data_IF_723631340769
#
_entry.id   IF_723631340769
#
_cell.length_a   1.000
_cell.length_b   1.000
_cell.length_c   1.000
_cell.angle_alpha   90.00
_cell.angle_beta   90.00
_cell.angle_gamma   90.00
#
_symmetry.space_group_name_H-M   'P 1'
#
loop_
_entity.id
_entity.type
_entity.pdbx_description
1 polymer ?
#
# COMPACT_ATOMS: atom_id res chain seq x y z
N UNK A 1 7.01 32.47 -11.75
CA UNK A 1 6.71 32.33 -12.48
C UNK A 1 4.82 31.79 -13.21
N UNK A 2 4.29 32.64 -14.11
CA UNK A 2 2.94 32.64 -13.65
C UNK A 2 2.59 31.41 -14.59
N UNK A 3 2.23 30.61 -14.33
CA UNK A 3 1.37 29.36 -15.11
C UNK A 3 0.12 29.68 -15.32
N UNK A 4 -0.39 30.26 -16.52
CA UNK A 4 -1.08 30.64 -17.69
C UNK A 4 -1.47 29.05 -18.20
N UNK A 5 -1.53 28.42 -17.71
CA UNK A 5 -2.69 27.34 -18.45
C UNK A 5 -3.54 27.93 -19.81
N UNK A 6 -3.07 27.31 -20.96
CA UNK A 6 -4.33 27.50 -21.73
C UNK A 6 -5.53 26.65 -21.45
N UNK A 7 -6.82 27.51 -21.95
CA UNK A 7 -8.09 27.14 -21.76
C UNK A 7 -8.52 26.67 -23.09
N UNK A 8 -8.74 25.61 -23.06
CA UNK A 8 -9.35 24.83 -24.27
C UNK A 8 -10.42 24.85 -24.67
N UNK A 9 -10.57 24.92 -25.75
CA UNK A 9 -11.85 25.46 -27.13
C UNK A 9 -12.57 23.88 -26.83
N UNK A 10 -13.92 23.55 -26.83
CA UNK A 10 -14.93 22.57 -26.42
C UNK A 10 -14.76 22.51 -28.58
N UNK A 11 -14.53 21.13 -28.66
CA UNK A 11 -14.73 20.48 -30.00
C UNK A 11 -16.01 20.83 -30.66
N UNK A 12 -16.42 20.82 -31.53
CA UNK A 12 -17.86 20.60 -32.67
C UNK A 12 -18.04 19.22 -32.54
N UNK A 13 -19.25 18.92 -32.90
CA UNK A 13 -19.91 17.54 -32.89
C UNK A 13 -18.81 17.00 -34.02
N UNK A 14 -19.11 17.69 -35.41
CA UNK A 14 -17.85 17.03 -36.39
C UNK A 14 -16.49 17.00 -36.43
N UNK A 15 -15.62 17.62 -35.45
CA UNK A 15 -14.62 17.63 -35.06
C UNK A 15 -14.60 16.06 -34.23
N UNK A 16 -15.34 15.84 -33.55
CA UNK A 16 -15.79 15.11 -32.69
C UNK A 16 -15.61 13.71 -33.21
N UNK A 17 -16.34 13.85 -34.48
CA UNK A 17 -16.41 12.57 -34.97
C UNK A 17 -15.37 12.22 -36.37
N UNK A 18 -14.83 13.55 -36.93
CA UNK A 18 -13.54 13.31 -37.40
C UNK A 18 -12.33 12.36 -36.37
N UNK A 19 -12.31 12.94 -35.06
CA UNK A 19 -11.41 12.48 -34.05
C UNK A 19 -11.70 11.00 -33.78
N UNK A 20 -12.82 10.62 -33.85
CA UNK A 20 -12.96 9.16 -33.27
C UNK A 20 -12.24 7.93 -35.22
N UNK A 21 -12.25 8.81 -35.96
CA UNK A 21 -11.73 7.86 -37.13
C UNK A 21 -10.54 8.46 -37.15
N UNK A 22 -9.98 9.20 -36.92
CA UNK A 22 -8.40 9.26 -37.45
C UNK A 22 -7.05 7.79 -36.93
N UNK A 23 -6.58 7.68 -37.90
CA UNK A 23 -5.56 7.16 -37.72
C UNK A 23 -4.87 7.45 -36.99
N UNK A 24 -4.36 6.84 -35.21
CA UNK A 24 -2.97 7.64 -34.56
C UNK A 24 -1.94 6.74 -34.63
N UNK A 25 -0.97 6.98 -35.31
CA UNK A 25 0.41 6.48 -34.77
C UNK A 25 0.87 6.31 -33.83
N UNK A 26 1.06 5.02 -33.41
CA UNK A 26 1.53 4.55 -32.40
C UNK A 26 3.11 4.43 -32.08
N UNK A 27 3.71 4.57 -31.70
CA UNK A 27 5.13 4.29 -31.74
C UNK A 27 5.30 4.01 -30.47
N UNK A 28 6.15 2.53 -30.52
CA UNK A 28 6.81 1.68 -29.59
C UNK A 28 7.82 2.51 -29.16
N UNK A 29 8.09 2.12 -27.73
CA UNK A 29 9.83 2.49 -27.24
C UNK A 29 10.71 1.79 -27.46
N UNK A 30 11.76 2.15 -28.30
CA UNK A 30 12.78 1.44 -28.54
C UNK A 30 13.77 1.07 -27.88
N UNK A 31 13.84 1.55 -26.80
CA UNK A 31 14.53 1.17 -25.64
C UNK A 31 13.92 -0.69 -24.85
N UNK A 32 14.86 -1.33 -24.71
CA UNK A 32 14.63 -2.81 -24.29
C UNK A 32 13.73 -2.52 -23.26
N UNK A 33 12.77 -3.06 -22.77
CA UNK A 33 12.01 -3.48 -21.34
C UNK A 33 13.44 -3.82 -20.32
N UNK A 34 13.69 -3.19 -19.21
CA UNK A 34 14.60 -3.81 -18.58
C UNK A 34 14.06 -5.34 -17.87
N UNK A 35 14.42 -6.15 -17.87
CA UNK A 35 14.12 -7.45 -17.07
C UNK A 35 13.60 -7.20 -15.69
N UNK A 36 12.58 -7.50 -15.53
CA UNK A 36 11.54 -7.18 -14.29
C UNK A 36 12.47 -7.87 -13.21
N UNK A 37 13.66 -7.25 -12.66
CA UNK A 37 14.50 -7.71 -11.34
C UNK A 37 13.57 -7.35 -10.47
N UNK A 38 13.25 -8.37 -9.94
CA UNK A 38 12.39 -8.96 -8.92
C UNK A 38 12.93 -8.14 -7.69
N UNK A 39 12.57 -6.84 -7.50
CA UNK A 39 12.36 -5.76 -6.29
C UNK A 39 12.14 -6.38 -5.04
N UNK A 40 12.90 -6.96 -3.83
CA UNK A 40 12.56 -7.66 -2.89
C UNK A 40 11.69 -6.48 -2.28
N UNK A 41 10.81 -6.09 -2.73
CA UNK A 41 10.02 -4.99 -1.50
C UNK A 41 9.77 -5.86 0.04
N UNK A 42 10.00 -5.08 1.23
CA UNK A 42 9.52 -5.77 2.28
C UNK A 42 8.34 -5.90 2.27
N UNK A 43 7.40 -7.50 2.67
CA UNK A 43 6.45 -7.40 2.64
C UNK A 43 5.48 -6.48 3.53
N UNK A 44 4.31 -6.04 3.18
CA UNK A 44 3.32 -5.28 3.81
C UNK A 44 2.62 -5.63 3.91
N UNK A 45 1.87 -6.26 5.15
CA UNK A 45 0.66 -6.73 4.97
C UNK A 45 -0.69 -6.26 4.60
N UNK A 46 -1.89 -6.47 4.22
CA UNK A 46 -2.63 -5.50 3.64
C UNK A 46 -3.71 -4.91 5.17
N UNK A 47 -3.90 -3.33 4.84
CA UNK A 47 -4.73 -2.94 5.97
C UNK A 47 -6.09 -4.10 6.38
N UNK A 48 -6.45 -4.15 7.71
CA UNK A 48 -7.31 -4.85 8.12
C UNK A 48 -8.48 -4.70 9.02
N UNK A 49 -9.55 -4.27 8.91
CA UNK A 49 -10.14 -4.00 10.02
C UNK A 49 -10.54 -4.93 11.27
N UNK A 50 -9.96 -4.13 12.40
CA UNK A 50 -9.39 -4.22 13.88
C UNK A 50 -10.89 -4.36 14.36
N UNK A 51 -11.32 -4.80 15.91
CA UNK A 51 -12.69 -4.47 16.90
C UNK A 51 -12.27 -3.87 17.22
N UNK A 52 -12.91 -2.55 17.75
CA UNK A 52 -12.78 -1.69 18.32
C UNK A 52 -12.30 -1.84 19.96
N UNK A 53 -11.31 -0.96 20.47
CA UNK A 53 -11.39 -1.37 22.14
C UNK A 53 -12.42 -1.09 22.98
N UNK A 54 -12.47 -2.34 23.57
CA UNK A 54 -13.42 -2.04 24.56
C UNK A 54 -13.23 -1.56 25.81
N UNK A 55 -13.82 -0.59 26.21
CA UNK A 55 -13.78 0.19 27.78
C UNK A 55 -15.04 0.81 27.90
N UNK A 56 -16.00 1.01 29.08
CA UNK A 56 -16.59 2.32 29.67
C UNK A 56 -16.09 3.52 29.41
N UNK A 57 -14.70 3.74 29.76
CA UNK A 57 -14.20 5.02 29.63
C UNK A 57 -13.32 5.18 28.58
N UNK A 58 -13.38 6.74 28.32
CA UNK A 58 -11.90 7.37 26.77
C UNK A 58 -10.39 6.46 27.36
N UNK A 59 -10.34 6.41 28.79
CA UNK A 59 -8.75 6.39 28.94
C UNK A 59 -8.89 4.80 28.79
N UNK A 60 -10.41 3.87 29.31
CA UNK A 60 -9.59 2.55 29.16
C UNK A 60 -9.54 1.93 27.47
N UNK A 61 -10.08 2.87 26.99
CA UNK A 61 -9.98 2.63 25.41
C UNK A 61 -8.49 2.54 24.86
N UNK A 62 -8.16 3.88 25.36
CA UNK A 62 -6.95 4.39 25.21
C UNK A 62 -5.73 3.26 25.37
N UNK A 63 -6.09 2.84 26.73
CA UNK A 63 -5.06 1.63 27.41
C UNK A 63 -5.22 0.29 26.78
N UNK A 64 -6.44 0.05 26.25
CA UNK A 64 -6.63 -1.30 25.17
C UNK A 64 -5.42 -1.18 23.81
N UNK A 65 -5.83 0.52 23.32
CA UNK A 65 -4.92 0.99 22.27
C UNK A 65 -3.51 0.51 22.30
N UNK A 66 -3.20 1.12 23.29
CA UNK A 66 -1.34 1.40 23.44
C UNK A 66 -0.72 0.45 24.30
N UNK A 67 -1.46 -0.47 24.98
CA UNK A 67 -0.75 -1.49 25.97
C UNK A 67 -0.25 -0.67 27.18
N UNK A 68 -0.80 0.49 27.09
CA UNK A 68 -0.40 1.39 28.38
C UNK A 68 -1.02 0.82 29.88
N UNK A 69 -0.01 0.19 30.52
CA UNK A 69 -0.51 -0.50 31.78
C UNK A 69 -0.03 -1.87 31.64
N UNK A 70 0.32 -2.79 30.69
CA UNK A 70 0.95 -4.10 30.55
C UNK A 70 2.47 -3.97 31.10
N UNK A 71 3.02 -4.92 31.57
CA UNK A 71 4.45 -5.19 32.07
C UNK A 71 4.94 -5.34 31.10
N UNK A 72 4.99 -6.02 30.03
CA UNK A 72 5.67 -6.07 28.95
C UNK A 72 4.67 -5.65 27.86
N UNK A 73 4.98 -4.87 27.09
CA UNK A 73 4.35 -4.00 25.99
C UNK A 73 4.31 -5.41 24.60
N UNK A 74 3.42 -5.68 24.25
CA UNK A 74 2.76 -6.71 23.44
C UNK A 74 2.96 -6.51 22.26
N UNK A 75 3.28 -5.28 21.75
CA UNK A 75 3.97 -4.96 20.30
C UNK A 75 4.99 -3.95 20.50
N UNK A 76 5.84 -4.74 19.88
CA UNK A 76 7.70 -4.31 19.23
C UNK A 76 8.52 -4.50 19.78
N UNK A 77 8.66 -6.45 20.04
CA UNK A 77 9.59 -7.48 20.42
C UNK A 77 10.93 -7.01 19.02
N UNK A 78 12.28 -6.24 19.69
CA UNK A 78 13.05 -6.40 18.84
C UNK A 78 13.68 -7.68 19.22
N UNK A 79 14.38 -8.86 18.29
CA UNK A 79 15.08 -10.26 18.28
C UNK A 79 15.75 -10.34 16.96
N UNK A 80 17.23 -10.30 17.54
CA UNK A 80 17.80 -11.13 16.42
C UNK A 80 17.83 -12.53 16.35
N UNK A 81 17.65 -12.74 14.87
CA UNK A 81 17.99 -14.33 14.69
C UNK A 81 18.95 -14.29 13.60
N UNK A 82 19.01 -15.78 13.35
CA UNK A 82 19.48 -16.38 12.00
C UNK A 82 18.59 -16.01 11.00
N UNK A 83 19.18 -15.84 9.75
CA UNK A 83 17.95 -15.16 8.73
C UNK A 83 16.71 -16.51 8.43
N UNK A 84 16.92 -17.78 8.48
CA UNK A 84 16.02 -18.65 8.52
C UNK A 84 15.03 -18.78 9.75
N UNK A 85 15.97 -18.79 10.89
CA UNK A 85 15.13 -18.46 11.81
C UNK A 85 14.05 -17.27 11.87
N UNK A 86 14.59 -16.39 11.68
CA UNK A 86 13.92 -15.07 11.75
C UNK A 86 12.37 -15.12 10.65
N UNK A 87 12.95 -15.53 9.64
CA UNK A 87 11.67 -15.77 8.42
C UNK A 87 10.72 -17.41 9.18
N UNK A 88 11.00 -17.98 9.88
CA UNK A 88 10.26 -18.53 10.40
C UNK A 88 9.07 -18.50 11.66
N UNK A 89 9.94 -17.31 12.26
CA UNK A 89 9.00 -15.97 13.43
C UNK A 89 7.81 -15.26 12.42
N UNK A 90 8.58 -14.91 11.40
CA UNK A 90 7.65 -14.00 10.75
C UNK A 90 6.46 -14.80 9.72
N UNK A 91 6.32 -15.70 9.79
CA UNK A 91 5.51 -16.51 9.11
C UNK A 91 4.57 -17.20 9.96
N UNK A 92 5.21 -17.63 11.31
CA UNK A 92 4.36 -17.99 12.49
C UNK A 92 3.55 -16.83 12.58
N UNK A 93 4.07 -15.47 13.10
CA UNK A 93 3.39 -14.16 13.45
C UNK A 93 1.93 -13.67 12.50
N UNK A 94 2.49 -13.77 10.98
CA UNK A 94 1.45 -13.80 10.41
C UNK A 94 0.46 -14.81 10.16
N UNK A 95 0.23 -16.17 10.07
CA UNK A 95 -0.31 -16.88 10.64
C UNK A 95 -1.37 -16.77 11.66
N UNK A 96 -0.90 -16.55 12.74
CA UNK A 96 -1.24 -16.03 14.84
C UNK A 96 -2.24 -14.44 14.08
N UNK A 97 -1.92 -14.02 13.48
CA UNK A 97 -2.44 -12.61 13.09
C UNK A 97 -3.41 -12.98 12.11
N UNK A 98 -3.34 -13.66 11.34
CA UNK A 98 -4.89 -14.51 9.93
C UNK A 98 -4.15 -13.67 8.60
N UNK A 99 -2.98 -13.26 8.28
CA UNK A 99 -2.47 -12.82 6.88
C UNK A 99 -1.93 -13.84 6.05
N UNK A 100 -1.88 -15.26 6.90
CA UNK A 100 -1.65 -16.50 6.08
C UNK A 100 -2.24 -17.54 6.95
N UNK A 101 -2.58 -18.17 5.63
CA UNK A 101 -3.25 -19.59 6.25
C UNK A 101 -2.36 -21.25 6.12
#
# INVERSE_FOLDING_TARGET
MEGATAHLRRAGLAAVRAAGKATIEVVQPSTPAEPYHAVVHPYRPRARALAAPAGDLALDRLRALTDAGAATAARGEQVTLEPAAAAAKIIDALKTWGYLD
#
